data_IF_912692078569
#
_entry.id   IF_912692078569
#
_cell.length_a   1.000
_cell.length_b   1.000
_cell.length_c   1.000
_cell.angle_alpha   90.00
_cell.angle_beta   90.00
_cell.angle_gamma   90.00
#
_symmetry.space_group_name_H-M   'P 1'
#
loop_
_entity.id
_entity.type
_entity.pdbx_description
1 polymer ?
#
# COMPACT_ATOMS: atom_id res chain seq x y z
N UNK A 1 5.19 -20.05 -2.14
CA UNK A 1 4.83 -20.05 -3.83
C UNK A 1 5.50 -19.42 -4.52
N UNK A 2 5.62 -20.01 -5.76
CA UNK A 2 6.07 -19.88 -6.70
C UNK A 2 6.00 -17.99 -7.53
N UNK A 3 6.80 -17.44 -7.45
CA UNK A 3 6.75 -16.25 -8.01
C UNK A 3 5.65 -15.90 -9.21
N UNK A 4 4.50 -15.82 -9.27
CA UNK A 4 3.34 -15.60 -10.44
C UNK A 4 2.26 -16.25 -9.56
N UNK A 5 2.21 -16.89 -9.01
CA UNK A 5 0.52 -17.65 -8.76
C UNK A 5 0.22 -16.56 -7.58
N UNK A 6 0.65 -16.27 -6.70
CA UNK A 6 0.60 -15.15 -5.41
C UNK A 6 -0.06 -14.09 -5.68
N UNK A 7 -1.20 -13.14 -5.45
CA UNK A 7 -2.13 -12.28 -5.44
C UNK A 7 -1.60 -11.07 -4.87
N UNK A 8 -1.15 -10.04 -5.60
CA UNK A 8 -0.12 -8.83 -5.62
C UNK A 8 -0.79 -8.08 -4.72
N UNK A 9 -0.15 -7.20 -3.77
CA UNK A 9 -0.78 -6.23 -2.66
C UNK A 9 0.33 -5.37 -3.00
N UNK A 10 -0.01 -4.02 -3.51
CA UNK A 10 1.13 -2.77 -3.27
C UNK A 10 0.71 -2.06 -2.12
N UNK A 11 1.67 -1.89 -1.39
CA UNK A 11 1.39 -0.63 0.12
C UNK A 11 2.01 0.86 -0.37
N UNK A 12 1.44 1.19 -0.80
CA UNK A 12 1.49 2.63 -0.97
C UNK A 12 2.10 3.52 0.18
N UNK A 13 2.79 4.01 0.90
CA UNK A 13 3.20 4.92 1.62
C UNK A 13 3.50 6.46 1.22
N UNK A 14 2.46 7.28 1.33
CA UNK A 14 2.75 8.55 1.10
C UNK A 14 2.94 9.55 2.59
N UNK A 15 3.64 10.61 2.06
CA UNK A 15 3.31 11.69 2.35
C UNK A 15 2.53 13.07 1.87
N UNK A 16 1.98 13.73 3.09
CA UNK A 16 0.78 14.65 2.76
C UNK A 16 1.52 15.84 1.77
N UNK A 17 2.88 16.13 2.20
CA UNK A 17 3.51 17.25 1.46
C UNK A 17 4.18 16.80 -0.09
N UNK A 18 4.06 15.62 -0.46
CA UNK A 18 4.69 15.27 -1.95
C UNK A 18 3.42 14.93 -3.10
N UNK A 19 2.37 15.78 -3.14
CA UNK A 19 1.33 15.51 -3.77
C UNK A 19 1.62 14.79 -5.44
N UNK A 20 2.35 15.61 -5.86
CA UNK A 20 2.76 15.11 -7.21
C UNK A 20 3.44 13.39 -7.79
N UNK A 21 4.20 13.25 -6.96
CA UNK A 21 4.85 12.31 -6.70
C UNK A 21 4.01 11.08 -6.05
N UNK A 22 2.78 11.17 -5.42
CA UNK A 22 1.84 10.70 -5.33
C UNK A 22 0.65 10.33 -6.54
N UNK A 23 0.84 10.90 -7.33
CA UNK A 23 -0.34 11.06 -8.35
C UNK A 23 0.44 10.61 -9.55
N UNK A 24 1.43 10.35 -9.64
CA UNK A 24 2.27 9.54 -10.54
C UNK A 24 2.60 7.97 -10.20
N UNK A 25 2.75 7.65 -8.95
CA UNK A 25 2.68 6.70 -8.11
C UNK A 25 1.35 5.67 -8.39
N UNK A 26 0.42 6.40 -8.10
CA UNK A 26 -0.94 5.86 -8.26
C UNK A 26 -1.13 5.87 -9.93
N UNK A 27 -1.30 6.23 -10.92
CA UNK A 27 -1.33 6.43 -12.39
C UNK A 27 -0.15 4.81 -12.57
N UNK A 28 0.90 4.66 -11.78
CA UNK A 28 1.78 3.50 -12.52
C UNK A 28 0.52 2.09 -11.76
N UNK A 29 0.50 2.42 -10.59
CA UNK A 29 -0.55 1.35 -9.45
C UNK A 29 -1.27 0.66 -10.46
N UNK A 30 -2.02 2.03 -10.59
CA UNK A 30 -3.58 1.60 -11.33
C UNK A 30 -3.01 1.23 -12.96
N UNK A 31 -2.72 1.88 -13.57
CA UNK A 31 -2.40 1.79 -15.15
C UNK A 31 -1.33 0.53 -15.61
N UNK A 32 -0.39 0.10 -15.08
CA UNK A 32 0.53 -0.68 -15.48
C UNK A 32 0.78 -1.73 -14.68
N UNK A 33 0.64 -1.20 -13.15
CA UNK A 33 0.91 -2.83 -11.82
C UNK A 33 -0.43 -3.36 -11.94
N UNK A 34 -1.52 -2.79 -11.70
CA UNK A 34 -2.81 -3.29 -11.58
C UNK A 34 -3.02 -4.60 -10.43
N UNK A 35 -2.47 -4.12 -9.31
CA UNK A 35 -2.55 -5.57 -8.18
C UNK A 35 -3.98 -6.23 -7.75
N UNK A 36 -3.54 -7.36 -7.24
CA UNK A 36 -5.05 -7.70 -6.77
C UNK A 36 -5.59 -6.60 -5.62
N UNK A 37 -4.86 -6.27 -4.24
CA UNK A 37 -4.73 -5.03 -3.50
C UNK A 37 -4.07 -4.15 -3.70
N UNK A 38 -4.73 -3.12 -3.32
CA UNK A 38 -3.47 -1.41 -2.74
C UNK A 38 -4.40 -1.34 -1.22
N UNK A 39 -2.95 -1.08 -0.75
CA UNK A 39 -2.79 -0.42 0.99
C UNK A 39 -2.34 0.67 0.88
N UNK A 40 -3.39 1.76 0.66
CA UNK A 40 -2.57 3.23 1.12
C UNK A 40 -2.67 3.76 2.29
N UNK A 41 -1.50 4.38 2.91
CA UNK A 41 -1.21 5.08 3.96
C UNK A 41 -1.20 6.60 3.57
N UNK A 42 -2.15 7.45 3.93
CA UNK A 42 -1.96 8.78 3.45
C UNK A 42 -2.68 9.37 4.51
N UNK A 43 -2.64 10.95 4.80
CA UNK A 43 -3.80 11.80 4.69
C UNK A 43 -4.71 12.53 3.95
N UNK A 44 -4.11 12.72 2.63
CA UNK A 44 -5.27 13.41 1.78
C UNK A 44 -4.74 13.27 0.25
N UNK A 45 -5.33 12.02 0.06
CA UNK A 45 -5.08 11.54 -1.34
C UNK A 45 -6.48 12.43 -2.17
N UNK A 46 -5.06 12.63 -3.69
CA UNK A 46 -5.40 13.17 -4.59
C UNK A 46 -7.17 12.79 -4.60
N UNK A 47 -8.06 13.94 -5.31
CA UNK A 47 -9.38 13.86 -6.00
C UNK A 47 -9.51 12.86 -6.88
N UNK A 48 -8.19 12.53 -7.64
CA UNK A 48 -8.41 11.50 -8.74
C UNK A 48 -8.39 10.21 -8.62
N UNK A 49 -7.83 9.67 -7.37
CA UNK A 49 -7.97 8.88 -6.41
C UNK A 49 -9.25 8.09 -6.70
N UNK A 50 -10.50 8.87 -6.79
CA UNK A 50 -11.74 8.54 -6.75
C UNK A 50 -11.65 7.73 -8.07
N UNK A 51 -11.49 8.80 -9.19
CA UNK A 51 -11.81 8.11 -10.52
C UNK A 51 -10.96 7.13 -10.86
N UNK A 52 -9.80 6.70 -10.02
CA UNK A 52 -8.98 5.82 -10.01
C UNK A 52 -10.25 4.18 -9.61
N UNK A 53 -10.70 4.63 -8.05
CA UNK A 53 -11.99 3.75 -7.66
C UNK A 53 -12.51 2.98 -8.77
N UNK A 54 -13.44 4.06 -9.51
CA UNK A 54 -14.42 3.76 -9.97
C UNK A 54 -14.17 2.89 -11.29
N UNK A 55 -12.71 3.16 -11.48
CA UNK A 55 -12.21 2.91 -13.15
C UNK A 55 -11.79 1.46 -12.85
N UNK A 56 -11.11 1.26 -11.94
CA UNK A 56 -10.76 -0.08 -11.22
C UNK A 56 -11.40 -0.84 -10.43
N UNK A 57 -12.90 -1.44 -9.95
CA UNK A 57 -13.10 -1.65 -8.93
C UNK A 57 -12.92 -3.01 -8.47
N UNK A 58 -12.01 -3.52 -9.47
CA UNK A 58 -11.69 -5.08 -8.97
C UNK A 58 -10.72 -5.12 -8.15
N UNK A 59 -9.78 -4.03 -7.77
CA UNK A 59 -8.34 -3.40 -7.03
C UNK A 59 -9.00 -3.38 -5.68
N UNK A 60 -9.07 -4.26 -4.95
CA UNK A 60 -9.14 -4.57 -3.38
C UNK A 60 -8.57 -3.51 -2.25
N UNK A 61 -8.38 -2.16 -2.21
CA UNK A 61 -8.42 -1.14 -1.75
C UNK A 61 -8.43 -0.90 -0.37
N UNK A 62 -7.43 -1.17 0.73
CA UNK A 62 -7.65 -0.46 2.04
C UNK A 62 -6.75 1.24 2.42
N UNK A 63 -7.53 1.90 2.95
CA UNK A 63 -6.96 3.20 3.15
C UNK A 63 -6.61 3.04 4.70
N UNK A 64 -6.05 3.59 4.91
CA UNK A 64 -5.25 3.87 6.46
C UNK A 64 -4.91 5.18 7.04
N UNK A 65 -5.18 5.48 7.67
CA UNK A 65 -4.76 6.89 8.23
C UNK A 65 -3.32 6.64 8.31
N UNK A 66 -2.62 8.30 8.48
CA UNK A 66 -1.29 8.37 8.96
C UNK A 66 -0.76 8.15 9.99
N UNK A 67 -1.49 8.93 10.85
CA UNK A 67 -1.50 8.20 12.14
C UNK A 67 -2.19 6.59 13.24
N UNK A 68 -2.02 5.87 11.87
CA UNK A 68 -2.38 4.49 12.41
C UNK A 68 -0.78 3.95 13.02
N UNK A 69 -1.17 3.21 14.20
CA UNK A 69 0.61 3.00 14.97
C UNK A 69 0.49 2.19 13.88
N UNK A 70 2.33 1.39 14.21
CA UNK A 70 3.00 0.31 13.75
C UNK A 70 2.06 -1.37 14.24
N UNK A 71 2.01 -1.34 15.03
CA UNK A 71 0.98 -2.12 15.60
C UNK A 71 -0.64 -2.69 14.95
N UNK A 72 -1.18 -1.34 14.35
CA UNK A 72 -2.17 -2.06 13.96
C UNK A 72 -1.78 -1.83 12.31
N UNK A 73 -0.86 -1.91 11.89
CA UNK A 73 -0.31 -1.62 10.83
C UNK A 73 -0.19 -2.75 10.71
N UNK A 74 0.66 -3.74 11.52
CA UNK A 74 1.01 -4.99 11.26
C UNK A 74 -0.10 -5.92 11.73
N UNK A 75 -1.04 -5.94 12.01
CA UNK A 75 -1.90 -6.62 12.05
C UNK A 75 -2.97 -6.75 11.36
N UNK A 76 -2.45 -5.61 10.55
CA UNK A 76 -4.06 -5.51 8.85
C UNK A 76 -2.78 -6.41 7.79
N UNK A 77 -1.48 -6.05 8.11
CA UNK A 77 -0.71 -6.68 7.35
C UNK A 77 -0.32 -8.82 7.44
N UNK A 78 -0.82 -8.72 8.76
CA UNK A 78 -0.42 -10.18 9.14
C UNK A 78 -1.53 -10.72 8.71
N UNK A 79 -3.07 -10.58 8.15
CA UNK A 79 -4.40 -11.05 7.53
C UNK A 79 -3.76 -11.24 5.91
N UNK A 80 -2.66 -10.72 5.45
CA UNK A 80 -2.36 -10.86 3.89
C UNK A 80 -1.83 -12.32 4.09
N UNK A 81 -2.32 -13.70 4.34
CA UNK A 81 -1.53 -14.45 3.70
C UNK A 81 -1.77 -14.91 2.63
N UNK A 82 -0.44 -15.27 2.37
CA UNK A 82 -0.01 -15.80 0.49
C UNK A 82 -0.01 -14.07 -0.55
N UNK A 83 -0.57 -12.99 -0.18
CA UNK A 83 -0.09 -12.27 -1.30
C UNK A 83 1.61 -11.80 -0.76
N UNK A 84 1.96 -11.78 -2.22
CA UNK A 84 3.61 -10.73 -2.25
C UNK A 84 3.23 -9.55 -2.41
N UNK A 85 3.81 -9.05 -1.54
CA UNK A 85 3.46 -7.80 -0.73
C UNK A 85 4.67 -6.70 -1.45
N UNK A 86 4.41 -5.62 -2.23
CA UNK A 86 5.66 -4.69 -2.57
C UNK A 86 5.22 -2.95 -1.66
N UNK A 87 5.99 -2.69 -1.59
CA UNK A 87 6.58 -1.68 -0.65
C UNK A 87 6.60 -0.07 -1.32
N UNK A 88 6.09 0.45 -1.49
CA UNK A 88 6.63 1.81 -2.88
C UNK A 88 6.05 2.71 -1.67
N UNK A 89 7.25 4.27 -2.30
CA UNK A 89 6.88 5.14 -1.51
C UNK A 89 7.77 5.70 -0.29
N UNK A 90 7.45 6.38 0.68
CA UNK A 90 8.37 6.92 1.77
C UNK A 90 8.45 5.84 2.58
N UNK A 91 9.82 5.00 2.86
CA UNK A 91 9.81 3.72 3.72
C UNK A 91 10.93 4.39 4.68
N UNK A 92 11.78 5.42 4.65
CA UNK A 92 12.74 5.88 6.08
C UNK A 92 11.87 6.21 7.51
N UNK A 93 12.42 6.13 8.13
CA UNK A 93 11.86 6.39 9.43
C UNK A 93 10.48 5.42 10.28
N UNK A 94 9.61 6.09 9.83
CA UNK A 94 8.02 5.25 9.83
C UNK A 94 8.37 4.08 9.38
N UNK A 95 8.28 4.13 7.91
CA UNK A 95 8.43 3.11 6.63
C UNK A 95 9.66 2.21 7.35
N UNK A 96 10.36 2.55 7.78
CA UNK A 96 11.37 1.47 8.49
C UNK A 96 11.34 0.49 9.59
N UNK A 97 10.81 1.37 10.83
CA UNK A 97 10.38 0.91 11.51
C UNK A 97 8.93 -0.12 11.64
N UNK A 98 8.03 0.02 11.04
CA UNK A 98 7.22 -0.55 10.62
C UNK A 98 7.46 -1.81 9.95
N UNK A 99 8.38 -1.69 8.67
CA UNK A 99 9.21 -3.48 7.92
C UNK A 99 9.70 -4.39 9.06
N UNK A 100 10.55 -3.13 10.23
CA UNK A 100 11.45 -4.19 10.74
C UNK A 100 10.32 -4.48 12.07
N UNK A 101 9.35 -4.28 12.61
CA UNK A 101 8.35 -4.68 13.26
C UNK A 101 7.74 -6.10 12.54
N UNK A 102 7.38 -5.65 10.91
CA UNK A 102 6.67 -6.88 10.41
C UNK A 102 7.55 -8.17 10.46
N UNK A 103 8.72 -7.94 10.39
CA UNK A 103 9.69 -8.83 10.40
C UNK A 103 9.99 -10.11 11.17
N UNK A 104 9.48 -9.53 12.75
CA UNK A 104 8.79 -10.10 13.97
C UNK A 104 8.22 -11.06 13.59
N UNK A 105 7.00 -10.74 12.60
CA UNK A 105 6.16 -11.93 12.87
C UNK A 105 6.22 -12.31 11.13
N UNK A 106 7.26 -12.40 10.50
CA UNK A 106 7.19 -14.01 9.94
C UNK A 106 8.22 -14.72 10.68
N UNK A 107 7.41 -15.75 11.24
CA UNK A 107 7.72 -17.22 11.52
C UNK A 107 8.06 -17.73 10.11
#
# INVERSE_FOLDING_TARGET
>A
PLFGESPVCIFLNTRGDRRYRTHQLLDLIFNTISPDMLIVRSEKLPTQFQNYKDKYPKIKILQLPYESSIQEMVREFSRLDGYYIVAIGNMVGWGEQFIQELKKYRI
#
